data_IF_444425328707
#
_entry.id   IF_444425328707
#
_cell.length_a   1.000
_cell.length_b   1.000
_cell.length_c   1.000
_cell.angle_alpha   90.00
_cell.angle_beta   90.00
_cell.angle_gamma   90.00
#
_symmetry.space_group_name_H-M   'P 1'
#
loop_
_entity.id
_entity.type
_entity.pdbx_description
1 polymer ?
#
# COMPACT_ATOMS: atom_id res chain seq x y z
N UNK A 1 8.24 9.35 8.57
CA UNK A 1 8.58 8.85 7.39
C UNK A 1 7.19 8.11 6.25
N UNK A 2 6.80 6.96 7.44
CA UNK A 2 5.11 6.11 6.89
C UNK A 2 4.79 6.88 5.71
N UNK A 3 4.33 8.49 6.53
CA UNK A 3 3.59 9.42 5.42
C UNK A 3 4.19 9.73 4.54
N UNK A 4 5.28 9.98 4.27
CA UNK A 4 6.06 10.69 3.47
C UNK A 4 6.40 9.98 2.44
N UNK A 5 6.79 8.25 2.80
CA UNK A 5 6.78 7.25 2.01
C UNK A 5 5.38 7.04 0.77
N UNK A 6 4.34 7.35 2.01
CA UNK A 6 2.99 7.14 1.42
C UNK A 6 3.08 8.23 0.12
N UNK A 7 3.10 9.12 0.64
CA UNK A 7 3.06 10.50 -0.25
C UNK A 7 3.94 10.60 -1.45
N UNK A 8 4.59 10.09 -1.13
CA UNK A 8 6.03 9.77 -2.88
C UNK A 8 4.89 8.52 -3.47
N UNK A 9 5.05 7.66 -2.77
CA UNK A 9 3.85 6.61 -3.48
C UNK A 9 2.74 6.91 -3.81
N UNK A 10 1.77 8.00 -4.02
CA UNK A 10 0.80 8.11 -4.68
C UNK A 10 1.06 9.38 -5.84
N UNK A 11 2.38 9.75 -5.97
CA UNK A 11 2.89 10.80 -7.08
C UNK A 11 3.79 9.53 -7.83
N UNK A 12 4.13 8.73 -7.53
CA UNK A 12 4.95 7.73 -8.76
C UNK A 12 5.50 6.59 -7.90
N UNK A 13 5.74 5.37 -8.77
CA UNK A 13 5.90 4.27 -8.26
C UNK A 13 7.28 4.08 -7.82
N UNK A 14 7.39 3.62 -6.69
CA UNK A 14 8.57 3.63 -5.50
C UNK A 14 8.57 2.28 -5.21
N UNK A 15 10.18 1.73 -4.83
CA UNK A 15 10.55 1.02 -4.26
C UNK A 15 11.35 1.48 -2.49
N UNK A 16 10.19 0.32 -1.91
CA UNK A 16 10.69 1.14 -0.34
C UNK A 16 11.19 -0.51 0.19
N UNK A 17 12.10 -0.17 0.57
CA UNK A 17 13.64 -0.67 1.17
C UNK A 17 13.96 -0.22 2.76
N UNK A 18 12.98 -1.17 3.62
CA UNK A 18 12.99 -0.93 5.18
C UNK A 18 13.61 -2.13 5.87
N UNK A 19 14.06 -2.19 6.88
CA UNK A 19 13.88 -3.38 8.10
C UNK A 19 12.44 -4.15 8.23
N UNK A 20 12.15 -5.11 8.59
CA UNK A 20 11.06 -5.64 9.26
C UNK A 20 10.68 -5.05 10.27
N UNK A 21 9.38 -4.84 11.28
CA UNK A 21 8.86 -3.96 11.61
C UNK A 21 9.02 -2.66 11.39
N UNK A 22 9.39 -2.21 10.43
CA UNK A 22 9.41 -0.62 10.30
C UNK A 22 8.23 -0.21 9.95
N UNK A 23 7.16 -1.28 10.13
CA UNK A 23 5.79 -0.79 9.53
C UNK A 23 5.62 -0.65 8.01
N UNK A 24 6.30 -1.34 7.01
CA UNK A 24 6.11 -1.60 5.92
C UNK A 24 4.97 -1.63 4.93
N UNK A 25 3.96 -2.41 5.85
CA UNK A 25 2.58 -3.09 5.30
C UNK A 25 1.46 -1.63 5.90
N UNK A 26 1.77 -1.15 6.58
CA UNK A 26 0.90 0.07 7.43
C UNK A 26 1.19 1.46 6.15
N UNK A 27 2.49 1.20 5.77
CA UNK A 27 2.84 1.95 4.05
C UNK A 27 1.81 1.71 3.21
N UNK A 28 1.69 0.61 2.94
CA UNK A 28 0.87 0.18 1.67
C UNK A 28 -0.66 0.03 2.12
N UNK A 29 -0.64 -0.34 3.69
CA UNK A 29 -2.58 0.02 4.06
C UNK A 29 -2.73 1.71 3.50
N UNK A 30 -1.86 2.68 4.29
CA UNK A 30 -2.04 4.14 3.78
C UNK A 30 -2.54 4.19 2.51
N UNK A 31 -1.50 3.70 1.48
CA UNK A 31 -1.55 3.79 0.31
C UNK A 31 -2.86 3.59 -0.84
N UNK A 32 -3.21 2.16 0.11
CA UNK A 32 -4.20 1.78 -0.55
C UNK A 32 -6.04 2.90 0.05
N UNK A 33 -6.16 2.72 1.32
CA UNK A 33 -6.76 3.90 1.84
C UNK A 33 -6.92 5.07 1.01
N UNK A 34 -5.96 5.62 0.81
CA UNK A 34 -5.33 7.68 -0.03
C UNK A 34 -6.25 7.06 -1.43
N UNK A 35 -5.91 6.01 -2.21
CA UNK A 35 -6.18 5.92 -3.40
C UNK A 35 -7.58 4.93 -3.76
N UNK A 36 -8.24 4.77 -2.22
CA UNK A 36 -9.52 4.19 -2.32
C UNK A 36 -10.73 4.92 -3.35
N UNK A 37 -10.84 6.37 -3.33
CA UNK A 37 -11.67 6.85 -4.61
C UNK A 37 -10.91 6.57 -6.17
N UNK A 38 -9.97 6.14 -6.10
CA UNK A 38 -10.03 5.51 -7.83
C UNK A 38 -10.42 3.87 -7.64
N UNK A 39 -11.21 3.45 -6.49
CA UNK A 39 -11.32 1.70 -6.99
C UNK A 39 -12.81 1.74 -6.35
N UNK A 40 -13.54 2.80 -6.12
CA UNK A 40 -14.90 2.88 -5.12
C UNK A 40 -15.64 3.08 -6.30
N UNK A 41 -16.63 2.56 -6.70
CA UNK A 41 -18.12 2.98 -8.02
C UNK A 41 -17.89 3.90 -7.72
N UNK A 42 -18.35 4.31 -8.99
CA UNK A 42 -18.60 3.45 -10.65
C UNK A 42 -17.24 3.38 -11.23
N UNK A 43 -16.15 3.60 -10.98
CA UNK A 43 -14.75 3.52 -10.97
C UNK A 43 -14.60 1.92 -11.33
N UNK A 44 -13.79 0.87 -12.43
CA UNK A 44 -14.10 0.00 -13.15
C UNK A 44 -11.75 -0.59 -12.20
N UNK A 45 -11.45 0.28 -11.03
CA UNK A 45 -10.31 -0.12 -11.16
C UNK A 45 -10.47 -1.06 -10.28
N UNK A 46 -8.49 -1.48 -10.03
CA UNK A 46 -8.58 -2.96 -8.61
C UNK A 46 -7.57 -2.45 -8.22
N UNK A 47 -7.76 -2.61 -7.02
CA UNK A 47 -6.50 -3.00 -6.26
C UNK A 47 -5.74 -4.19 -5.33
N UNK A 48 -4.87 -4.67 -5.81
CA UNK A 48 -4.38 -6.01 -5.51
C UNK A 48 -3.27 -5.71 -4.62
N UNK A 49 -3.24 -6.52 -3.09
CA UNK A 49 -2.27 -6.29 -2.19
C UNK A 49 -1.43 -7.61 -1.97
N UNK A 50 0.15 -7.85 -2.98
CA UNK A 50 0.24 -9.49 -2.86
C UNK A 50 1.12 -9.53 -1.83
N UNK A 51 1.23 -10.62 -0.97
CA UNK A 51 2.23 -11.31 -0.16
C UNK A 51 2.84 -12.59 -0.75
N UNK A 52 3.81 -12.92 0.20
CA UNK A 52 4.62 -14.11 -0.44
C UNK A 52 4.32 -15.26 -0.07
N UNK A 53 3.34 -15.66 1.21
CA UNK A 53 2.88 -16.48 2.15
C UNK A 53 1.22 -15.67 2.60
N UNK A 54 0.52 -17.06 2.66
CA UNK A 54 -0.81 -16.84 3.70
C UNK A 54 -0.93 -15.93 4.88
N UNK A 55 0.20 -16.91 5.71
CA UNK A 55 0.40 -16.18 6.99
C UNK A 55 0.35 -14.89 6.89
N UNK A 56 0.81 -14.35 5.74
CA UNK A 56 1.18 -12.53 5.93
C UNK A 56 0.16 -11.99 5.31
N UNK A 57 -0.87 -12.42 4.87
CA UNK A 57 -2.24 -11.74 4.24
C UNK A 57 -3.66 -11.84 5.49
N UNK A 58 -3.54 -12.87 6.43
CA UNK A 58 -4.03 -13.46 7.48
C UNK A 58 -3.52 -11.85 9.16
N UNK A 59 -2.82 -11.35 8.93
CA UNK A 59 -1.82 -10.69 9.54
C UNK A 59 -3.09 -8.88 9.77
#
# INVERSE_FOLDING_TARGET
YQIDLCKKALEENIVVYLETGSGKTHIAVLLIYEMGHLIRKPQKNKCIFLAPTVALVQQ
#
